data_IF_429499185380
#
_entry.id   IF_429499185380
#
_cell.length_a   1.000
_cell.length_b   1.000
_cell.length_c   1.000
_cell.angle_alpha   90.00
_cell.angle_beta   90.00
_cell.angle_gamma   90.00
#
_symmetry.space_group_name_H-M   'P 1'
#
loop_
_entity.id
_entity.type
_entity.pdbx_description
1 polymer ?
#
# COMPACT_ATOMS: atom_id res chain seq x y z
N UNK A 1 -0.94 5.51 13.11
CA UNK A 1 -2.57 4.99 12.93
C UNK A 1 -2.70 4.01 13.83
N UNK A 2 -3.99 3.94 13.92
CA UNK A 2 -4.37 2.11 14.55
C UNK A 2 -4.44 1.41 13.55
N UNK A 3 -4.03 0.38 13.48
CA UNK A 3 -4.09 -0.32 12.25
C UNK A 3 -4.82 -1.75 11.85
N UNK A 4 -5.14 -2.41 11.11
CA UNK A 4 -6.29 -3.18 11.66
C UNK A 4 -5.23 -4.53 11.30
N UNK A 5 -5.25 -5.67 12.37
CA UNK A 5 -4.58 -7.30 12.08
C UNK A 5 -5.75 -7.83 11.14
N UNK A 6 -4.76 -9.16 10.43
CA UNK A 6 -5.42 -9.85 9.60
C UNK A 6 -6.37 -10.75 10.38
N UNK A 7 -7.38 -11.00 10.05
CA UNK A 7 -8.58 -11.63 10.15
C UNK A 7 -8.27 -12.98 9.81
N UNK A 8 -8.43 -14.34 10.58
CA UNK A 8 -8.50 -15.68 9.80
C UNK A 8 -9.78 -15.69 8.25
N UNK A 9 -9.26 -16.19 7.48
CA UNK A 9 -10.34 -16.15 5.82
C UNK A 9 -11.48 -16.86 5.95
N UNK A 10 -12.33 -16.01 5.65
CA UNK A 10 -13.60 -16.60 4.97
C UNK A 10 -13.89 -14.97 3.54
N UNK A 11 -13.27 -15.75 2.43
CA UNK A 11 -13.20 -14.68 1.67
C UNK A 11 -14.79 -14.87 0.86
N UNK A 12 -15.14 -14.07 0.78
CA UNK A 12 -16.25 -13.46 -0.37
C UNK A 12 -15.35 -12.31 -1.21
N UNK A 13 -15.69 -12.59 -2.58
CA UNK A 13 -15.92 -11.12 -3.95
C UNK A 13 -16.53 -10.31 -2.85
N UNK A 14 -16.00 -9.17 -2.87
CA UNK A 14 -16.98 -7.86 -2.40
C UNK A 14 -16.53 -6.83 -3.49
N UNK A 15 -17.64 -5.87 -3.72
CA UNK A 15 -17.69 -4.46 -4.39
C UNK A 15 -17.53 -3.59 -3.35
N UNK A 16 -16.62 -2.73 -3.71
CA UNK A 16 -16.07 -1.50 -2.50
C UNK A 16 -17.64 -0.50 -2.09
N UNK A 17 -17.94 -0.70 -1.44
CA UNK A 17 -19.17 0.27 -1.30
C UNK A 17 -19.21 0.53 0.43
N UNK A 18 -19.00 2.35 0.47
CA UNK A 18 -18.43 2.89 1.31
C UNK A 18 -19.52 3.24 2.33
N UNK A 19 -19.87 3.12 3.79
CA UNK A 19 -21.02 3.34 4.16
C UNK A 19 -21.41 4.88 4.38
N UNK A 20 -22.66 5.56 4.55
CA UNK A 20 -23.09 6.74 4.27
C UNK A 20 -22.02 8.06 5.46
N UNK A 21 -21.57 7.16 6.24
CA UNK A 21 -20.91 7.88 7.72
C UNK A 21 -19.52 8.22 7.15
N UNK A 22 -18.56 7.24 6.30
CA UNK A 22 -17.83 7.75 5.47
C UNK A 22 -17.54 8.36 4.82
N UNK A 23 -18.69 8.73 3.33
CA UNK A 23 -19.10 9.48 2.43
C UNK A 23 -18.92 10.75 3.14
N UNK A 24 -19.96 11.01 4.34
CA UNK A 24 -20.28 12.11 4.83
C UNK A 24 -18.57 12.61 5.47
N UNK A 25 -17.83 12.11 6.46
CA UNK A 25 -16.51 12.12 6.43
C UNK A 25 -15.51 12.39 5.53
N UNK A 26 -15.43 12.27 4.26
CA UNK A 26 -15.08 12.27 2.89
C UNK A 26 -15.25 13.99 2.80
N UNK A 27 -16.47 14.03 2.50
CA UNK A 27 -17.38 15.08 1.66
C UNK A 27 -17.30 16.15 2.36
N UNK A 28 -16.78 16.13 4.30
CA UNK A 28 -16.54 17.68 4.82
C UNK A 28 -14.47 17.77 5.04
N UNK A 29 -13.84 16.67 4.78
CA UNK A 29 -12.79 16.45 4.92
C UNK A 29 -12.62 17.19 3.50
N UNK A 30 -12.85 16.78 2.52
CA UNK A 30 -12.47 17.53 1.01
C UNK A 30 -13.01 18.97 0.89
N UNK A 31 -13.84 19.23 1.51
CA UNK A 31 -14.40 20.66 1.77
C UNK A 31 -13.39 21.72 3.12
N UNK A 32 -12.96 20.94 3.91
CA UNK A 32 -11.75 21.71 4.51
C UNK A 32 -10.60 21.36 3.94
N UNK A 33 -9.46 20.71 3.35
CA UNK A 33 -8.80 20.48 2.71
C UNK A 33 -8.77 20.72 1.33
N UNK A 34 -9.70 20.89 0.77
CA UNK A 34 -9.66 21.67 -1.02
C UNK A 34 -9.08 20.53 -1.58
N UNK A 35 -9.08 19.35 -1.15
CA UNK A 35 -8.66 18.02 -2.02
C UNK A 35 -10.00 17.55 -2.49
N UNK A 36 -9.63 16.28 -3.62
CA UNK A 36 -10.91 15.28 -3.97
C UNK A 36 -10.77 14.42 -2.55
N UNK A 37 -12.19 13.72 -2.84
CA UNK A 37 -12.37 12.53 -2.48
C UNK A 37 -11.30 11.57 -2.55
N UNK A 38 -11.25 11.33 -3.83
CA UNK A 38 -9.80 10.66 -4.38
C UNK A 38 -8.34 10.51 -3.78
N UNK A 39 -8.16 11.95 -4.16
CA UNK A 39 -6.79 12.20 -3.72
C UNK A 39 -6.48 11.95 -1.95
N UNK A 40 -7.91 12.43 -1.52
CA UNK A 40 -7.57 12.12 0.40
C UNK A 40 -7.65 10.57 0.13
N UNK A 41 -7.93 9.79 -0.30
CA UNK A 41 -7.93 8.39 -0.05
C UNK A 41 -6.55 7.85 -0.63
N UNK A 42 -6.25 8.32 -1.49
CA UNK A 42 -5.10 7.84 -2.03
C UNK A 42 -3.85 8.01 -0.66
N UNK A 43 -3.94 9.40 -0.27
CA UNK A 43 -3.19 10.14 0.54
C UNK A 43 -3.31 9.20 1.93
N UNK A 44 -4.72 9.57 2.08
CA UNK A 44 -4.49 8.03 3.44
C UNK A 44 -4.54 6.60 3.37
N UNK A 45 -3.93 5.77 2.12
CA UNK A 45 -3.86 4.84 2.15
C UNK A 45 -2.48 4.40 1.90
N UNK A 46 -1.32 5.50 1.59
CA UNK A 46 -0.12 5.70 1.72
C UNK A 46 0.38 5.25 3.46
N UNK A 47 -0.44 5.82 4.79
CA UNK A 47 -0.36 5.50 5.99
C UNK A 47 -0.02 4.49 6.33
N UNK A 48 -0.80 3.16 5.25
CA UNK A 48 -0.49 1.83 5.79
C UNK A 48 0.82 1.33 5.42
N UNK A 49 1.60 2.00 5.00
CA UNK A 49 3.07 1.90 5.03
C UNK A 49 3.99 2.11 6.33
N UNK A 50 3.67 2.98 6.89
CA UNK A 50 3.63 2.69 8.27
C UNK A 50 3.25 1.91 9.59
N UNK A 51 2.66 0.75 8.81
CA UNK A 51 1.98 -0.33 9.65
C UNK A 51 3.55 -1.55 9.44
N UNK A 52 4.27 -1.32 10.84
CA UNK A 52 5.35 -2.13 11.01
C UNK A 52 5.11 -4.26 11.13
N UNK A 53 3.59 -4.19 11.81
CA UNK A 53 3.21 -5.77 11.33
C UNK A 53 2.83 -5.96 10.09
N UNK A 54 2.50 -5.35 9.04
CA UNK A 54 2.31 -5.40 7.63
C UNK A 54 3.29 -5.48 6.62
N UNK A 55 4.58 -4.65 7.51
CA UNK A 55 5.81 -4.38 6.69
C UNK A 55 6.41 -5.95 6.80
N UNK A 56 6.21 -6.15 7.81
CA UNK A 56 6.71 -7.50 8.28
C UNK A 56 6.59 -8.50 7.47
N UNK A 57 5.15 -8.83 7.24
CA UNK A 57 3.99 -9.40 6.45
C UNK A 57 4.71 -9.45 5.60
N UNK A 58 4.78 -8.24 4.66
CA UNK A 58 5.01 -8.40 3.32
C UNK A 58 6.60 -8.89 2.72
N UNK A 59 7.21 -8.28 3.61
CA UNK A 59 8.92 -9.00 3.84
C UNK A 59 9.02 -11.18 4.07
N UNK A 60 7.79 -11.31 4.54
CA UNK A 60 8.00 -12.84 4.56
C UNK A 60 6.81 -13.40 3.51
N UNK A 61 6.72 -12.48 2.49
CA UNK A 61 6.23 -13.07 1.30
C UNK A 61 7.37 -13.82 0.18
N UNK A 62 6.70 -14.73 -0.42
CA UNK A 62 7.45 -15.24 -0.94
C UNK A 62 8.13 -14.26 -2.54
N UNK A 63 7.24 -13.47 -2.89
CA UNK A 63 6.93 -12.51 -3.69
C UNK A 63 7.23 -10.73 -3.23
N UNK A 64 7.99 -10.64 -2.20
CA UNK A 64 8.04 -9.63 -1.48
C UNK A 64 8.52 -8.36 -2.39
N UNK A 65 9.59 -8.87 -2.86
CA UNK A 65 10.31 -7.93 -3.79
C UNK A 65 9.25 -6.57 -5.14
N UNK A 66 8.13 -8.16 -5.38
CA UNK A 66 7.62 -7.53 -6.31
C UNK A 66 6.52 -6.92 -5.71
N UNK A 67 5.50 -6.74 -4.55
CA UNK A 67 5.24 -6.14 -3.66
C UNK A 67 5.43 -5.53 -3.09
N UNK A 68 6.76 -4.70 -2.61
CA UNK A 68 7.28 -3.52 -2.09
C UNK A 68 7.70 -2.57 -3.47
N UNK A 69 8.04 -3.20 -4.46
CA UNK A 69 7.74 -2.17 -5.96
C UNK A 69 6.58 -2.05 -6.56
N UNK A 70 5.74 -2.30 -5.99
CA UNK A 70 4.59 -2.04 -6.30
C UNK A 70 3.81 -0.85 -5.23
N UNK A 71 4.45 -1.09 -3.85
CA UNK A 71 3.89 -0.17 -3.07
C UNK A 71 4.88 1.33 -2.98
N UNK A 72 6.24 1.30 -3.20
CA UNK A 72 7.02 2.54 -3.07
C UNK A 72 7.28 2.85 -4.32
N UNK A 73 6.58 2.22 -5.21
CA UNK A 73 6.23 2.80 -6.62
C UNK A 73 7.57 3.40 -7.55
N UNK A 74 8.66 2.52 -6.90
CA UNK A 74 10.43 2.21 -7.44
C UNK A 74 10.13 1.32 -8.77
N UNK A 75 9.65 2.13 -10.00
CA UNK A 75 10.95 1.72 -10.66
C UNK A 75 12.15 1.84 -10.86
N UNK A 76 12.71 0.81 -10.69
CA UNK A 76 13.15 0.14 -11.67
C UNK A 76 13.58 -1.46 -11.48
N UNK A 77 13.00 -2.49 -12.52
CA UNK A 77 13.31 -4.07 -12.63
C UNK A 77 14.59 -3.67 -13.16
N UNK A 78 15.41 -2.72 -13.91
CA UNK A 78 16.35 -2.90 -14.89
C UNK A 78 17.72 -2.11 -13.98
N UNK A 79 17.66 -1.85 -12.66
CA UNK A 79 19.28 -2.12 -12.07
C UNK A 79 19.47 -3.30 -11.18
N UNK A 80 18.45 -4.20 -11.07
CA UNK A 80 18.99 -5.43 -10.88
C UNK A 80 19.55 -6.48 -11.10
N UNK A 81 20.29 -6.23 -12.78
CA UNK A 81 20.65 -6.36 -13.43
C UNK A 81 22.43 -6.59 -13.45
N UNK A 82 22.69 -5.53 -13.28
CA UNK A 82 23.83 -4.89 -13.34
C UNK A 82 24.79 -5.44 -12.14
N UNK A 83 24.33 -5.56 -10.77
CA UNK A 83 25.27 -5.76 -9.86
C UNK A 83 25.92 -7.51 -9.58
N UNK A 84 24.76 -8.43 -9.94
CA UNK A 84 25.54 -10.00 -10.33
C UNK A 84 26.29 -9.93 -11.31
N UNK A 85 26.95 -9.10 -12.24
CA UNK A 85 27.56 -9.24 -13.05
C UNK A 85 29.28 -9.58 -12.99
N UNK A 86 29.17 -8.02 -11.91
CA UNK A 86 30.70 -7.63 -11.37
C UNK A 86 31.48 -7.88 -10.67
N UNK A 87 30.88 -8.92 -9.69
CA UNK A 87 31.51 -9.63 -8.96
C UNK A 87 32.35 -11.65 -9.09
N UNK A 88 32.08 -11.51 -10.54
CA UNK A 88 32.09 -12.97 -10.82
C UNK A 88 33.77 -12.79 -12.18
N UNK A 89 34.25 -11.71 -12.29
CA UNK A 89 35.23 -11.10 -12.95
C UNK A 89 35.90 -10.60 -12.38
N UNK A 90 36.91 -10.85 -11.44
CA UNK A 90 38.24 -10.76 -10.50
C UNK A 90 39.13 -11.64 -10.73
#
# INVERSE_FOLDING_TARGET
MKYIKPKKENKKKVSLELSTRTLAILEHYSKYTQYSQEEILDMFLLNLLEDIDFIEWVNKQRYNKKILASLYDTISDSELKDNETKEIVR
#
